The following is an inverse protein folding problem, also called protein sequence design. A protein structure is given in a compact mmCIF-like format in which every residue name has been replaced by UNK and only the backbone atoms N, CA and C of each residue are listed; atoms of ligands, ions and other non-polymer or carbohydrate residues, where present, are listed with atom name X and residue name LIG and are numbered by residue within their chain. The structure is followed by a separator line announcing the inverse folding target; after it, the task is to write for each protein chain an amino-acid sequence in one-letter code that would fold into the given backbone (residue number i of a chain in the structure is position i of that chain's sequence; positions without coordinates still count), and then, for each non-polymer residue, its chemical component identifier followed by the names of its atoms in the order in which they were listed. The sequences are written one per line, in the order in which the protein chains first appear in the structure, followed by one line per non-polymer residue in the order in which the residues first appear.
data_IF_970061435624
#
_entry.id   IF_970061435624
#
_cell.length_a   1.000
_cell.length_b   1.000
_cell.length_c   1.000
_cell.angle_alpha   90.00
_cell.angle_beta   90.00
_cell.angle_gamma   90.00
#
_symmetry.space_group_name_H-M   'P 1'
#
loop_
_entity.id
_entity.type
_entity.pdbx_description
1 polymer ?
#
# COMPACT_ATOMS: atom_id res chain seq x y z
N UNK A 1 -32.68 10.00 -45.38
CA UNK A 1 -33.36 10.73 -46.01
C UNK A 1 -34.00 10.43 -44.65
N UNK A 2 -34.50 11.37 -43.74
CA UNK A 2 -35.53 12.82 -44.01
C UNK A 2 -36.47 11.97 -43.52
N UNK A 3 -37.43 12.60 -42.51
CA UNK A 3 -37.87 13.85 -41.83
C UNK A 3 -39.08 13.17 -40.96
N UNK A 4 -38.98 14.05 -39.96
CA UNK A 4 -40.06 13.61 -38.56
C UNK A 4 -40.36 14.88 -37.92
N UNK A 5 -41.07 15.74 -39.28
CA UNK A 5 -41.61 16.69 -38.06
C UNK A 5 -43.25 16.24 -38.64
N UNK A 6 -43.76 15.85 -37.52
CA UNK A 6 -45.44 15.66 -37.89
C UNK A 6 -45.96 15.65 -36.54
N UNK A 7 -46.07 16.89 -35.22
CA UNK A 7 -47.33 16.63 -34.70
C UNK A 7 -47.93 15.57 -34.08
N UNK A 8 -48.27 15.06 -32.07
CA UNK A 8 -49.56 16.15 -31.72
C UNK A 8 -49.59 15.90 -30.71
N UNK A 9 -49.47 17.33 -29.90
CA UNK A 9 -50.35 17.30 -28.45
C UNK A 9 -51.37 16.63 -28.11
N UNK A 10 -50.98 16.12 -27.37
CA UNK A 10 -52.08 15.35 -26.36
C UNK A 10 -51.88 14.91 -24.76
N UNK A 11 -52.51 15.95 -24.00
CA UNK A 11 -51.92 15.74 -22.67
C UNK A 11 -52.90 14.70 -22.42
N UNK A 12 -52.38 13.58 -21.78
CA UNK A 12 -52.77 13.01 -20.34
C UNK A 12 -51.55 12.97 -19.27
N UNK A 13 -52.18 13.15 -18.31
CA UNK A 13 -51.33 13.14 -16.77
C UNK A 13 -51.14 11.98 -16.22
N UNK A 14 -50.06 11.58 -16.64
CA UNK A 14 -49.43 10.73 -15.73
C UNK A 14 -48.48 10.51 -14.43
N UNK A 15 -48.89 11.12 -13.39
CA UNK A 15 -48.69 11.05 -11.96
C UNK A 15 -47.44 9.84 -11.96
N UNK A 16 -46.31 9.10 -12.45
CA UNK A 16 -45.79 8.47 -11.91
C UNK A 16 -44.56 8.67 -10.76
N UNK A 17 -44.98 8.41 -9.41
CA UNK A 17 -43.85 8.56 -8.45
C UNK A 17 -42.81 7.45 -8.86
N UNK A 18 -41.73 7.82 -8.76
CA UNK A 18 -40.52 6.81 -9.19
C UNK A 18 -39.95 6.59 -7.61
N UNK A 19 -40.20 5.39 -7.86
CA UNK A 19 -39.58 5.13 -6.08
C UNK A 19 -37.82 4.78 -5.53
N UNK A 20 -37.98 5.54 -4.52
CA UNK A 20 -36.49 5.83 -4.19
C UNK A 20 -35.26 4.56 -4.78
N UNK A 21 -34.74 5.13 -5.10
CA UNK A 21 -33.53 4.01 -5.59
C UNK A 21 -32.55 3.87 -3.87
N UNK A 22 -32.48 2.67 -3.81
CA UNK A 22 -31.89 2.40 -2.55
C UNK A 22 -30.38 2.24 -3.13
N UNK A 23 -29.58 3.00 -2.28
CA UNK A 23 -27.81 3.13 -2.35
C UNK A 23 -27.32 1.69 -2.31
N UNK A 24 -26.94 1.05 -3.55
CA UNK A 24 -25.77 0.00 -3.49
C UNK A 24 -24.49 0.40 -2.54
N UNK A 25 -24.32 -0.23 -1.50
CA UNK A 25 -22.98 0.29 -0.88
C UNK A 25 -22.04 -0.98 -1.39
N UNK A 26 -21.13 -0.41 -2.47
CA UNK A 26 -19.80 -0.80 -3.06
C UNK A 26 -18.98 -1.17 -1.96
N UNK A 27 -19.04 -2.54 -1.60
CA UNK A 27 -18.30 -2.36 -0.39
C UNK A 27 -16.90 -2.72 -0.61
N UNK A 28 -15.93 -2.00 -0.83
CA UNK A 28 -14.39 -1.52 -0.80
C UNK A 28 -14.23 -2.31 -0.06
N UNK A 29 -13.04 -3.55 -0.26
CA UNK A 29 -12.40 -3.95 0.56
C UNK A 29 -11.80 -3.22 1.96
N UNK A 30 -11.75 -3.60 2.91
CA UNK A 30 -11.57 -2.91 4.43
C UNK A 30 -10.08 -2.42 4.17
N UNK A 31 -9.34 -1.48 5.38
CA UNK A 31 -7.56 -1.61 5.56
C UNK A 31 -6.83 -2.61 5.90
N UNK A 32 -7.63 -3.38 6.47
CA UNK A 32 -7.02 -4.89 7.12
C UNK A 32 -7.42 -5.87 6.24
N UNK A 33 -7.77 -6.10 4.95
CA UNK A 33 -8.04 -6.59 4.10
C UNK A 33 -7.20 -6.70 3.03
N UNK A 34 -7.02 -5.09 2.45
CA UNK A 34 -5.81 -4.85 1.64
C UNK A 34 -4.45 -4.67 2.16
N UNK A 35 -4.29 -4.72 3.67
CA UNK A 35 -3.12 -4.97 4.01
C UNK A 35 -2.77 -6.58 3.89
N UNK A 36 -3.48 -7.11 4.35
CA UNK A 36 -3.71 -8.92 3.85
C UNK A 36 -3.26 -9.37 2.20
N UNK A 37 -4.24 -8.62 1.70
CA UNK A 37 -3.36 -9.13 0.47
C UNK A 37 -2.49 -8.52 -0.21
N UNK A 38 -1.83 -7.53 0.56
CA UNK A 38 -0.20 -6.68 -0.04
C UNK A 38 0.50 -7.73 0.58
N UNK A 39 0.50 -8.09 1.79
CA UNK A 39 1.75 -8.92 2.32
C UNK A 39 1.10 -10.22 2.14
N UNK A 40 0.53 -10.96 1.78
CA UNK A 40 0.29 -11.85 0.85
C UNK A 40 1.15 -12.21 -1.02
N UNK A 41 0.17 -11.17 -1.18
CA UNK A 41 0.87 -10.51 -3.05
C UNK A 41 1.90 -9.87 -3.40
N UNK A 42 2.64 -9.94 -2.52
CA UNK A 42 4.08 -9.20 -3.16
C UNK A 42 4.95 -9.06 -3.61
N UNK A 43 5.15 -10.47 -3.32
CA UNK A 43 6.35 -11.45 -4.29
C UNK A 43 5.69 -11.24 -6.04
N UNK A 44 4.51 -12.05 -5.60
CA UNK A 44 3.70 -11.69 -7.07
C UNK A 44 3.60 -10.58 -7.55
N UNK A 45 2.88 -9.48 -6.68
CA UNK A 45 2.80 -8.05 -7.28
C UNK A 45 4.22 -7.75 -8.29
N UNK A 46 5.12 -8.02 -7.92
CA UNK A 46 6.37 -7.19 -8.52
C UNK A 46 7.41 -7.97 -9.71
N UNK A 47 6.39 -9.72 -9.58
CA UNK A 47 6.62 -10.25 -10.78
C UNK A 47 5.58 -9.90 -11.96
N UNK A 48 4.66 -9.71 -11.80
CA UNK A 48 3.46 -9.97 -12.75
C UNK A 48 2.66 -8.26 -12.97
N UNK A 49 2.74 -7.00 -12.03
CA UNK A 49 2.05 -6.39 -11.63
C UNK A 49 3.05 -4.83 -11.44
N UNK A 50 4.53 -5.09 -11.50
CA UNK A 50 5.25 -3.90 -11.36
C UNK A 50 5.04 -2.64 -12.09
N UNK A 51 4.28 -2.16 -13.31
CA UNK A 51 4.24 -0.89 -14.00
C UNK A 51 2.98 -0.45 -13.43
N UNK A 52 2.03 -1.02 -12.30
CA UNK A 52 0.91 -0.23 -11.59
C UNK A 52 1.04 0.05 -10.08
N UNK A 53 0.83 1.19 -10.12
CA UNK A 53 1.23 1.64 -8.12
C UNK A 53 0.96 0.43 -7.86
N UNK A 54 1.02 0.64 -6.31
CA UNK A 54 0.96 -0.52 -5.54
C UNK A 54 -0.56 0.19 -4.01
N UNK A 55 -1.16 -1.03 -4.35
CA UNK A 55 -2.45 -0.42 -3.04
C UNK A 55 -3.57 -0.01 -4.43
N UNK A 56 -4.62 0.34 -3.72
CA UNK A 56 -5.99 0.42 -4.15
C UNK A 56 -6.73 -0.66 -5.46
N UNK A 57 -7.60 -0.22 -5.87
CA UNK A 57 -8.03 -0.69 -7.37
C UNK A 57 -7.29 -1.33 -8.15
N UNK A 58 -6.71 0.01 -8.99
CA UNK A 58 -5.67 -0.88 -9.86
C UNK A 58 -4.79 -2.06 -9.42
N UNK A 59 -3.79 -1.72 -8.27
CA UNK A 59 -3.52 -3.04 -8.01
C UNK A 59 -4.34 -4.28 -7.75
N UNK A 60 -5.16 -4.26 -7.37
CA UNK A 60 -5.93 -5.18 -7.29
C UNK A 60 -6.65 -6.02 -8.31
N UNK A 61 -7.05 -5.21 -9.88
CA UNK A 61 -7.33 -5.29 -11.11
C UNK A 61 -6.28 -5.76 -11.85
N UNK A 62 -5.14 -5.70 -11.34
CA UNK A 62 -4.04 -6.18 -11.61
C UNK A 62 -3.98 -7.48 -11.61
N UNK A 63 -4.06 -7.60 -10.53
CA UNK A 63 -3.82 -9.05 -9.39
C UNK A 63 -4.69 -9.95 -10.17
N UNK A 64 -5.85 -9.77 -10.21
CA UNK A 64 -7.40 -10.37 -10.73
C UNK A 64 -7.00 -11.25 -11.86
N UNK A 65 -6.88 -10.07 -13.38
CA UNK A 65 -6.25 -10.30 -14.23
C UNK A 65 -4.78 -11.24 -14.48
N UNK A 66 -3.90 -11.33 -13.46
CA UNK A 66 -2.92 -12.58 -13.35
C UNK A 66 -2.97 -13.54 -12.66
N UNK A 67 -4.09 -14.05 -11.58
CA UNK A 67 -4.64 -15.05 -11.19
C UNK A 67 -4.19 -16.36 -11.19
N UNK A 68 -3.95 -16.55 -12.21
CA UNK A 68 -3.46 -18.12 -12.61
C UNK A 68 -1.77 -17.95 -12.55
N UNK A 69 -1.39 -17.03 -12.61
CA UNK A 69 0.25 -16.39 -12.74
C UNK A 69 0.27 -16.38 -10.95
N UNK A 70 0.03 -16.26 -10.35
CA UNK A 70 0.16 -16.23 -8.49
C UNK A 70 0.27 -17.12 -7.83
N UNK A 71 1.01 -16.69 -6.76
CA UNK A 71 1.23 -17.85 -5.75
C UNK A 71 -0.16 -18.27 -5.10
N UNK A 72 -0.51 -19.71 -4.72
CA UNK A 72 -1.14 -19.74 -4.14
C UNK A 72 -2.18 -19.35 -3.01
N UNK A 73 -1.28 -18.40 -2.06
CA UNK A 73 -1.47 -17.73 -0.70
C UNK A 73 -2.33 -16.02 -1.16
N UNK A 74 -1.15 -15.93 -2.95
CA UNK A 74 -2.09 -14.25 -3.38
C UNK A 74 -3.33 -14.60 -3.83
N UNK A 75 -3.27 -15.83 -4.08
CA UNK A 75 -4.57 -16.09 -5.26
C UNK A 75 -5.84 -16.46 -4.14
N UNK A 76 -5.57 -16.80 -3.14
CA UNK A 76 -6.84 -16.80 -1.55
C UNK A 76 -7.20 -15.46 -1.53
N UNK A 77 -5.99 -14.68 -0.72
CA UNK A 77 -6.18 -13.16 -0.94
C UNK A 77 -7.14 -12.50 -1.91
N UNK A 78 -6.82 -12.30 -2.86
CA UNK A 78 -7.22 -11.75 -3.54
C UNK A 78 -8.61 -12.24 -4.13
N UNK A 79 -9.25 -13.19 -4.32
CA UNK A 79 -10.60 -13.73 -4.01
C UNK A 79 -11.39 -13.89 -2.51
N UNK A 80 -10.76 -13.97 -1.58
CA UNK A 80 -11.45 -13.51 -0.53
C UNK A 80 -11.49 -11.73 0.01
N UNK A 81 -11.35 -11.04 -0.81
CA UNK A 81 -11.69 -9.61 -1.12
C UNK A 81 -12.31 -9.43 -2.12
N UNK A 82 -12.46 -9.91 -3.08
CA UNK A 82 -13.62 -9.45 -4.57
C UNK A 82 -15.01 -10.57 -4.18
N UNK A 83 -15.20 -10.35 -2.82
CA UNK A 83 -16.51 -11.07 -2.31
C UNK A 83 -17.18 -12.61 -1.66
N UNK A 84 -16.02 -12.93 -2.50
CA UNK A 84 -15.90 -14.33 -1.14
C UNK A 84 -15.62 -14.14 0.17
N UNK A 85 -17.08 -13.85 0.96
CA UNK A 85 -17.00 -13.63 2.43
C UNK A 85 -16.51 -15.08 2.94
N UNK A 86 -15.21 -15.27 3.14
CA UNK A 86 -14.11 -16.23 4.07
C UNK A 86 -15.15 -15.69 5.87
N UNK A 87 -15.56 -16.94 6.45
CA UNK A 87 -15.15 -16.67 7.65
C UNK A 87 -14.35 -15.57 8.74
N UNK A 88 -14.41 -15.04 9.37
CA UNK A 88 -13.57 -14.57 10.25
C UNK A 88 -12.16 -15.37 10.48
N UNK A 89 -10.85 -15.07 10.62
CA UNK A 89 -10.19 -15.90 11.20
C UNK A 89 -10.13 -16.86 12.35
N UNK A 90 -10.64 -18.11 12.48
CA UNK A 90 -10.83 -18.90 13.35
C UNK A 90 -9.40 -19.57 12.60
N UNK A 91 -8.26 -19.46 13.54
CA UNK A 91 -7.13 -20.29 13.84
C UNK A 91 -7.27 -21.74 12.91
N UNK A 92 -7.17 -21.15 11.86
CA UNK A 92 -6.73 -22.90 11.02
C UNK A 92 -5.31 -22.67 10.84
N UNK A 93 -4.72 -23.92 11.11
CA UNK A 93 -3.46 -24.04 11.07
C UNK A 93 -2.81 -23.65 9.39
N UNK A 94 -1.93 -22.87 8.93
CA UNK A 94 -1.19 -23.09 7.94
C UNK A 94 -1.39 -24.85 7.64
N UNK A 95 -1.14 -24.56 6.22
CA UNK A 95 -0.66 -26.08 5.37
C UNK A 95 0.87 -26.38 5.95
N UNK A 96 0.94 -27.90 5.66
CA UNK A 96 2.52 -28.22 5.89
C UNK A 96 3.77 -27.58 5.23
N UNK A 97 4.50 -27.05 5.50
CA UNK A 97 5.54 -26.53 4.51
C UNK A 97 5.98 -27.93 4.04
N UNK A 98 6.62 -27.32 2.27
CA UNK A 98 6.93 -28.11 1.66
C UNK A 98 8.00 -28.92 2.30
N UNK A 99 8.89 -30.08 1.93
CA UNK A 99 9.93 -31.00 2.79
C UNK A 99 11.10 -30.54 3.01
N UNK A 100 11.83 -29.37 3.16
CA UNK A 100 12.95 -28.72 3.48
C UNK A 100 13.35 -27.46 3.75
N UNK A 101 12.43 -26.79 4.04
CA UNK A 101 12.32 -25.53 4.85
C UNK A 101 13.28 -26.32 6.68
N UNK A 102 15.03 -26.05 6.81
CA UNK A 102 15.39 -25.77 7.87
C UNK A 102 14.37 -24.30 9.00
N UNK A 103 13.98 -25.25 10.34
CA UNK A 103 13.76 -24.02 11.27
C UNK A 103 15.17 -22.87 11.80
N UNK A 104 14.28 -21.75 11.01
CA UNK A 104 15.18 -20.76 11.77
C UNK A 104 14.65 -20.22 12.71
N UNK A 105 15.40 -19.65 13.71
CA UNK A 105 14.84 -19.16 15.38
C UNK A 105 13.35 -18.25 15.79
N UNK A 106 12.85 -18.55 16.92
CA UNK A 106 11.35 -17.86 16.87
C UNK A 106 11.50 -16.76 16.80
N UNK A 107 10.23 -16.02 16.63
CA UNK A 107 9.97 -14.78 16.53
C UNK A 107 9.86 -14.00 17.98
N UNK A 108 10.14 -12.57 17.94
CA UNK A 108 9.73 -12.44 19.33
C UNK A 108 8.52 -12.20 19.78
N UNK A 109 7.76 -12.32 21.24
CA UNK A 109 6.59 -12.10 21.44
C UNK A 109 5.78 -10.92 21.13
N UNK A 110 4.75 -11.03 20.46
CA UNK A 110 4.05 -9.85 20.06
C UNK A 110 3.93 -9.02 20.63
N UNK A 111 3.48 -7.74 21.60
CA UNK A 111 2.87 -6.99 22.66
C UNK A 111 1.36 -7.07 22.37
N UNK A 112 0.69 -7.06 22.98
CA UNK A 112 -0.89 -6.75 23.00
C UNK A 112 -1.72 -5.29 22.53
N UNK A 113 -1.90 -5.87 21.21
CA UNK A 113 -2.75 -4.27 20.88
C UNK A 113 -4.28 -4.59 21.02
N UNK A 114 -4.25 -3.99 22.22
CA UNK A 114 -5.95 -3.36 23.23
C UNK A 114 -5.80 -2.30 23.62
N UNK A 115 -5.53 -0.94 22.91
CA UNK A 115 -6.36 0.46 23.46
C UNK A 115 -7.31 0.44 22.80
N UNK A 116 -8.40 0.61 23.44
CA UNK A 116 -9.51 1.02 23.30
C UNK A 116 -10.13 2.70 22.58
N UNK A 117 -10.74 2.87 21.84
CA UNK A 117 -11.38 3.65 21.06
C UNK A 117 -11.68 4.99 21.93
N UNK A 118 -10.68 5.80 22.48
CA UNK A 118 -10.48 7.09 23.30
C UNK A 118 -10.29 8.37 22.11
N UNK A 119 -11.05 9.00 22.14
CA UNK A 119 -10.74 10.80 20.76
C UNK A 119 -9.50 10.49 20.69
N UNK A 120 -8.70 10.83 19.74
CA UNK A 120 -7.44 11.13 19.52
C UNK A 120 -6.70 12.33 20.34
N UNK A 121 -6.05 12.23 21.39
CA UNK A 121 -4.98 12.93 21.66
C UNK A 121 -4.97 14.24 20.41
N UNK A 122 -4.78 15.58 20.95
CA UNK A 122 -4.65 16.37 20.36
C UNK A 122 -3.14 16.35 19.40
N UNK A 123 -2.70 16.82 17.89
CA UNK A 123 -1.79 16.30 17.51
C UNK A 123 -0.53 16.79 18.25
N UNK A 124 0.58 15.80 18.51
CA UNK A 124 1.97 16.47 18.79
C UNK A 124 2.00 17.25 18.13
N UNK A 125 3.46 18.44 18.49
CA UNK A 125 4.59 19.59 17.77
C UNK A 125 4.61 18.63 16.23
N UNK A 126 4.59 19.47 15.30
CA UNK A 126 5.15 18.85 14.45
C UNK A 126 6.63 18.41 14.35
N UNK A 127 7.16 17.28 14.82
CA UNK A 127 8.12 17.16 14.49
C UNK A 127 8.26 15.99 13.31
N UNK A 128 8.87 16.48 12.47
CA UNK A 128 9.29 15.86 11.29
C UNK A 128 9.49 14.03 11.34
N UNK A 129 8.33 13.10 10.97
CA UNK A 129 8.58 11.76 11.51
C UNK A 129 10.25 11.45 10.79
N UNK A 130 10.09 10.41 11.36
CA UNK A 130 12.08 9.85 10.79
C UNK A 130 11.63 9.41 9.41
N UNK A 131 10.94 8.92 8.92
CA UNK A 131 10.99 8.54 7.15
C UNK A 131 10.95 10.15 6.99
N UNK A 132 10.17 10.84 7.23
CA UNK A 132 10.60 12.14 6.15
C UNK A 132 11.76 13.17 6.11
N UNK A 133 12.45 12.95 7.41
CA UNK A 133 13.52 13.54 7.40
C UNK A 133 14.69 12.53 6.63
N UNK A 134 14.55 11.08 6.78
CA UNK A 134 15.34 10.29 6.17
C UNK A 134 15.60 10.44 3.97
N UNK A 135 13.98 10.91 3.96
CA UNK A 135 13.67 11.36 2.71
C UNK A 135 13.91 13.07 2.38
N UNK A 136 13.97 14.02 3.44
CA UNK A 136 14.49 15.05 3.06
C UNK A 136 16.09 14.94 3.00
N UNK A 137 16.85 14.25 3.70
CA UNK A 137 18.90 13.80 3.46
C UNK A 137 18.68 13.34 1.98
N UNK A 138 17.80 12.52 1.75
CA UNK A 138 17.78 12.01 0.52
C UNK A 138 17.82 12.70 -0.34
N UNK A 139 16.88 13.56 -0.56
CA UNK A 139 16.79 14.94 -1.50
C UNK A 139 18.40 15.79 -1.55
N UNK A 140 18.49 16.02 -0.57
CA UNK A 140 19.54 17.13 -0.79
C UNK A 140 20.80 16.68 -0.71
N UNK A 141 20.94 15.45 -0.61
CA UNK A 141 22.47 14.41 -0.86
C UNK A 141 22.51 13.72 -2.04
N UNK A 142 21.41 13.56 -2.91
CA UNK A 142 21.97 13.16 -3.82
C UNK A 142 22.97 13.01 -4.68
N UNK A 143 23.44 14.21 -5.23
CA UNK A 143 24.18 14.63 -5.81
C UNK A 143 25.59 14.00 -5.60
N UNK A 144 25.81 14.15 -3.99
CA UNK A 144 27.34 14.06 -3.15
C UNK A 144 27.08 12.53 -3.09
N UNK A 145 26.19 12.07 -3.02
CA UNK A 145 26.15 10.22 -3.04
C UNK A 145 26.65 9.68 -4.47
N UNK A 146 25.94 9.81 -5.25
CA UNK A 146 26.17 9.72 -6.86
C UNK A 146 27.80 9.97 -6.40
N UNK A 147 28.58 11.03 -6.11
CA UNK A 147 29.74 11.45 -6.79
C UNK A 147 30.62 10.36 -5.55
N UNK A 148 30.33 10.18 -4.52
CA UNK A 148 31.13 9.93 -3.35
C UNK A 148 30.86 8.45 -2.66
N UNK A 149 29.42 7.58 -3.08
CA UNK A 149 28.92 6.68 -2.32
C UNK A 149 28.23 5.80 -3.17
N UNK A 150 28.72 6.24 -4.97
CA UNK A 150 27.68 5.77 -5.69
C UNK A 150 27.90 3.71 -6.03
N UNK A 151 28.63 3.24 -4.84
CA UNK A 151 29.15 1.80 -5.17
C UNK A 151 28.30 1.25 -3.67
N UNK A 152 27.74 2.17 -2.96
CA UNK A 152 27.50 1.67 -1.51
C UNK A 152 25.85 0.94 -1.92
N UNK A 153 25.73 -0.03 -1.59
CA UNK A 153 24.22 -0.95 -1.62
C UNK A 153 22.99 -0.03 -0.20
N UNK A 154 22.49 0.45 -1.50
CA UNK A 154 21.26 1.50 -0.28
C UNK A 154 20.10 0.14 0.76
N UNK A 155 20.11 0.30 1.87
CA UNK A 155 19.51 -0.30 2.42
C UNK A 155 20.34 -0.45 4.07
N UNK A 156 19.56 -0.87 4.84
CA UNK A 156 20.24 -0.87 6.46
C UNK A 156 20.94 -0.08 6.95
N UNK A 157 20.94 1.44 6.96
CA UNK A 157 21.60 2.96 6.96
C UNK A 157 23.05 2.62 6.03
N UNK A 158 23.77 1.73 5.58
CA UNK A 158 24.91 1.84 4.77
C UNK A 158 24.78 3.58 4.04
N UNK A 159 24.19 3.78 3.29
CA UNK A 159 24.05 5.39 2.68
C UNK A 159 24.47 6.31 3.34
N UNK A 160 23.86 6.15 4.66
CA UNK A 160 23.94 7.49 5.48
C UNK A 160 25.02 7.24 6.41
N UNK A 161 25.81 5.94 6.48
CA UNK A 161 27.13 5.65 6.90
C UNK A 161 28.37 6.13 6.09
N UNK A 162 27.73 6.21 4.38
CA UNK A 162 28.98 6.69 3.55
C UNK A 162 28.82 8.29 3.20
N UNK A 163 27.36 9.08 3.73
CA UNK A 163 27.24 9.85 3.52
C UNK A 163 28.41 10.69 4.73
N UNK A 164 28.25 10.26 5.88
CA UNK A 164 28.65 10.84 7.26
C UNK A 164 30.43 10.08 7.26
N UNK A 165 30.88 9.30 6.51
CA UNK A 165 32.67 9.64 6.35
C UNK A 165 32.61 10.20 5.33
N UNK A 166 32.20 10.90 4.43
CA UNK A 166 32.42 12.38 3.41
C UNK A 166 32.27 13.60 3.74
N UNK A 167 31.56 13.52 5.16
CA UNK A 167 30.99 14.73 5.55
C UNK A 167 31.44 16.55 5.09
N UNK A 168 32.63 16.16 4.90
CA UNK A 168 33.59 17.38 5.02
C UNK A 168 33.69 17.48 3.55
N UNK A 169 33.50 16.62 2.65
CA UNK A 169 33.46 16.85 1.24
C UNK A 169 32.16 17.01 0.46
N UNK A 170 31.43 16.60 1.05
CA UNK A 170 29.65 16.96 0.90
C UNK A 170 29.67 18.35 0.54
N UNK A 171 28.52 18.59 -0.46
CA UNK A 171 28.09 20.05 -0.70
C UNK A 171 27.56 20.55 0.61
N UNK A 172 27.12 21.78 1.22
CA UNK A 172 26.83 22.86 2.30
C UNK A 172 24.97 22.39 2.84
N UNK A 173 24.19 22.53 1.72
CA UNK A 173 22.56 21.71 1.42
C UNK A 173 23.21 20.22 1.92
N UNK A 174 23.94 19.40 1.70
CA UNK A 174 24.01 18.05 2.45
C UNK A 174 24.29 17.85 3.61
N UNK A 175 25.02 18.80 4.02
CA UNK A 175 25.94 18.51 5.18
C UNK A 175 24.83 19.52 6.48
N UNK A 176 23.99 20.02 5.96
CA UNK A 176 23.13 20.71 7.08
C UNK A 176 21.95 19.83 7.02
N UNK A 177 21.43 19.18 5.95
CA UNK A 177 20.11 18.01 6.38
C UNK A 177 21.17 16.62 6.82
N UNK A 178 22.41 16.56 6.88
CA UNK A 178 22.59 15.32 7.78
C UNK A 178 22.85 15.64 9.28
N UNK A 179 23.31 16.76 9.66
CA UNK A 179 23.29 17.32 10.79
C UNK A 179 21.91 18.00 11.59
N UNK A 180 21.05 18.25 10.70
CA UNK A 180 19.44 17.96 11.34
C UNK A 180 19.18 16.99 11.75
N UNK A 181 19.42 16.03 10.69
CA UNK A 181 18.75 13.99 10.80
C UNK A 181 19.83 13.48 11.85
N UNK A 182 20.33 13.98 12.31
CA UNK A 182 21.19 13.48 13.44
C UNK A 182 21.14 14.15 15.23
N UNK A 183 20.17 15.32 15.16
CA UNK A 183 19.94 15.83 16.32
C UNK A 183 18.75 14.88 17.01
#
# INVERSE_FOLDING_TARGET
MSEAVAHSLRIVATVIALPLLGSMASAAPTSAQQSAIKSSCQSDYRANCASVPPGGSAALQCLQQNLGKLSPSCQQAVTAASGGAAPAPTAANPPPPPPGATPGAPPPPKAPTSAAKAPPPPPPPVQMSPRQEAMLVRQYCRADFARYCSTVRLGAGNGAACLRANAARLSRGCQQALAAAMR
#
